data_IF_241371254542
#
_entry.id   IF_241371254542
#
_cell.length_a   1.000
_cell.length_b   1.000
_cell.length_c   1.000
_cell.angle_alpha   90.00
_cell.angle_beta   90.00
_cell.angle_gamma   90.00
#
_symmetry.space_group_name_H-M   'P 1'
#
loop_
_entity.id
_entity.type
_entity.pdbx_description
1 polymer ?
#
# COMPACT_ATOMS: atom_id res chain seq x y z
N UNK A 1 15.78 -19.04 -5.58
CA UNK A 1 16.70 -19.68 -6.63
C UNK A 1 16.24 -20.32 -7.49
N UNK A 2 15.67 -20.06 -8.80
CA UNK A 2 15.69 -20.80 -9.71
C UNK A 2 16.67 -20.89 -11.21
N UNK A 3 17.61 -21.25 -10.69
CA UNK A 3 18.40 -21.30 -12.40
C UNK A 3 17.57 -21.99 -13.25
N UNK A 4 17.85 -21.89 -14.12
CA UNK A 4 17.89 -22.53 -15.78
C UNK A 4 18.15 -21.57 -17.00
N UNK A 5 18.85 -20.96 -17.15
CA UNK A 5 19.53 -21.81 -18.29
C UNK A 5 19.45 -20.83 -19.76
N UNK A 6 20.86 -20.46 -20.41
CA UNK A 6 20.84 -19.78 -21.53
C UNK A 6 20.45 -20.66 -22.77
N UNK A 7 19.82 -20.21 -23.76
CA UNK A 7 20.72 -20.28 -24.89
C UNK A 7 19.76 -19.02 -26.19
N UNK A 8 20.71 -18.00 -26.76
CA UNK A 8 20.56 -17.50 -28.27
C UNK A 8 19.46 -15.99 -28.24
N UNK A 9 19.67 -15.02 -27.79
CA UNK A 9 19.44 -13.86 -29.38
C UNK A 9 20.50 -13.75 -29.87
N UNK A 10 20.31 -13.81 -31.26
CA UNK A 10 20.80 -12.96 -32.46
C UNK A 10 21.71 -11.78 -32.27
N UNK A 11 22.59 -11.59 -31.91
CA UNK A 11 23.17 -10.00 -31.87
C UNK A 11 23.07 -9.47 -33.19
N UNK A 12 22.70 -7.95 -33.14
CA UNK A 12 21.81 -7.06 -34.10
C UNK A 12 23.01 -6.43 -35.10
N UNK A 13 22.58 -6.55 -36.97
CA UNK A 13 23.82 -6.07 -37.35
C UNK A 13 23.73 -4.56 -37.30
N UNK A 14 25.33 -3.94 -37.32
CA UNK A 14 25.37 -2.39 -36.78
C UNK A 14 25.05 -1.72 -38.26
N UNK A 15 24.29 -0.76 -37.57
CA UNK A 15 24.46 0.94 -38.18
C UNK A 15 25.65 1.22 -37.93
N UNK A 16 26.37 2.11 -38.48
CA UNK A 16 27.02 3.22 -37.63
C UNK A 16 26.53 4.83 -37.60
N UNK A 17 26.08 5.14 -36.85
CA UNK A 17 25.78 6.36 -36.16
C UNK A 17 26.61 6.98 -34.76
N UNK A 18 27.79 7.59 -35.31
CA UNK A 18 28.34 8.58 -34.33
C UNK A 18 27.56 9.27 -33.64
N UNK A 19 27.77 9.08 -32.39
CA UNK A 19 27.52 10.00 -31.07
C UNK A 19 27.64 8.65 -29.81
N UNK A 20 28.97 9.22 -29.17
CA UNK A 20 29.08 9.00 -28.06
C UNK A 20 28.55 10.20 -27.26
N UNK A 21 27.38 9.65 -26.20
CA UNK A 21 27.34 10.96 -25.50
C UNK A 21 26.60 9.66 -24.43
N UNK A 22 27.20 9.56 -23.30
CA UNK A 22 26.66 8.85 -21.33
C UNK A 22 25.20 8.00 -21.86
N UNK A 23 26.54 6.87 -20.96
CA UNK A 23 25.09 5.69 -20.98
C UNK A 23 24.14 5.76 -20.14
N UNK A 24 22.97 6.00 -20.86
CA UNK A 24 21.55 5.39 -20.03
C UNK A 24 21.51 3.73 -19.93
N UNK A 25 22.01 3.42 -18.87
CA UNK A 25 21.29 2.33 -18.23
C UNK A 25 19.92 2.69 -18.57
N UNK A 26 18.91 1.30 -19.16
CA UNK A 26 17.77 1.74 -18.85
C UNK A 26 17.11 1.64 -17.61
N UNK A 27 16.85 2.25 -17.27
CA UNK A 27 15.92 2.51 -15.58
C UNK A 27 14.67 2.02 -16.01
N UNK A 28 14.93 0.71 -15.35
CA UNK A 28 12.99 -0.36 -15.48
C UNK A 28 13.05 0.33 -14.56
N UNK A 29 11.64 1.25 -14.45
CA UNK A 29 11.02 1.82 -13.51
C UNK A 29 10.06 0.69 -14.28
N UNK A 30 9.82 -0.24 -12.80
CA UNK A 30 9.57 -1.55 -13.00
C UNK A 30 7.96 -1.00 -12.54
N UNK A 31 7.02 -0.45 -13.65
CA UNK A 31 5.24 -0.59 -13.91
C UNK A 31 5.22 -2.06 -13.18
N UNK A 32 5.21 -2.66 -11.90
CA UNK A 32 4.60 -3.52 -11.24
C UNK A 32 3.10 -3.66 -11.95
N UNK A 33 3.39 -4.76 -12.82
CA UNK A 33 1.99 -5.19 -13.31
C UNK A 33 0.77 -5.55 -11.92
N UNK A 34 -0.67 -5.16 -11.77
CA UNK A 34 -1.11 -5.62 -11.18
C UNK A 34 -1.06 -7.06 -10.22
N UNK A 35 -0.66 -7.99 -11.53
CA UNK A 35 -0.62 -9.92 -11.00
C UNK A 35 0.57 -9.74 -10.30
N UNK A 36 1.53 -8.81 -10.74
CA UNK A 36 2.83 -9.07 -9.86
C UNK A 36 2.56 -8.78 -8.21
N UNK A 37 1.82 -8.01 -7.58
CA UNK A 37 1.77 -7.26 -6.47
C UNK A 37 0.91 -8.32 -5.44
N UNK A 38 1.93 -8.81 -4.82
CA UNK A 38 1.07 -9.87 -3.60
C UNK A 38 1.19 -9.18 -2.12
N UNK A 39 1.87 -8.15 -1.84
CA UNK A 39 1.78 -7.83 -0.49
C UNK A 39 1.88 -6.01 -0.90
N UNK A 40 1.06 -5.58 0.06
CA UNK A 40 0.73 -4.00 -0.11
C UNK A 40 0.57 -3.75 1.58
N UNK A 41 1.39 -2.28 1.58
CA UNK A 41 1.23 -1.69 3.10
C UNK A 41 0.16 -0.21 2.44
N UNK A 42 -0.92 -0.20 3.47
CA UNK A 42 -1.82 0.79 3.67
C UNK A 42 -1.59 1.22 5.18
N UNK A 43 -1.00 3.10 4.61
CA UNK A 43 -1.68 4.11 5.71
C UNK A 43 -2.17 5.32 5.29
N UNK A 44 -3.06 5.35 6.24
CA UNK A 44 -3.94 6.26 5.74
C UNK A 44 -4.54 7.56 6.78
N UNK A 45 -4.83 8.21 6.73
CA UNK A 45 -5.83 9.37 7.74
C UNK A 45 -6.66 10.37 6.77
N UNK A 46 -7.84 10.53 7.78
CA UNK A 46 -8.61 11.65 7.53
C UNK A 46 -8.34 13.19 7.46
N UNK A 47 -8.65 13.63 6.45
CA UNK A 47 -8.56 15.15 6.49
C UNK A 47 -9.32 15.64 7.32
N UNK A 48 -8.70 16.86 8.07
CA UNK A 48 -9.71 17.77 8.71
C UNK A 48 -11.03 16.91 9.76
N UNK A 49 -10.47 15.85 10.63
CA UNK A 49 -11.41 14.56 11.38
C UNK A 49 -12.31 15.54 12.27
N UNK A 50 -11.89 16.78 12.68
CA UNK A 50 -12.81 17.38 13.33
C UNK A 50 -13.82 17.48 12.93
N UNK A 51 -14.40 17.88 11.85
CA UNK A 51 -15.38 18.12 10.62
C UNK A 51 -16.69 16.50 10.98
N UNK A 52 -15.83 15.55 11.73
CA UNK A 52 -16.78 14.46 11.83
C UNK A 52 -17.61 14.40 13.42
N UNK A 53 -16.71 15.29 14.12
CA UNK A 53 -17.47 15.43 15.53
C UNK A 53 -16.12 14.82 16.35
N UNK A 54 -16.34 14.32 17.59
CA UNK A 54 -15.16 13.82 18.45
C UNK A 54 -15.34 12.22 18.56
N UNK A 55 -14.28 11.60 18.91
CA UNK A 55 -14.38 10.14 19.18
C UNK A 55 -15.54 9.72 19.49
N UNK A 56 -16.04 8.26 19.37
CA UNK A 56 -15.12 7.38 17.85
C UNK A 56 -15.55 7.99 16.97
N UNK A 57 -16.51 8.80 16.40
CA UNK A 57 -16.99 8.93 15.12
C UNK A 57 -15.98 9.25 14.12
N UNK A 58 -15.07 10.28 13.98
CA UNK A 58 -13.24 10.73 13.12
C UNK A 58 -12.97 8.92 12.99
N UNK A 59 -12.49 7.97 13.84
CA UNK A 59 -12.13 6.73 13.61
C UNK A 59 -12.59 5.86 13.28
N UNK A 60 -14.32 5.66 13.61
CA UNK A 60 -14.91 4.83 12.16
C UNK A 60 -15.32 5.34 10.92
N UNK A 61 -15.15 6.44 11.01
CA UNK A 61 -15.07 7.21 9.38
C UNK A 61 -13.83 6.64 8.72
N UNK A 62 -13.03 6.34 9.32
CA UNK A 62 -11.37 5.43 9.01
C UNK A 62 -11.86 4.34 8.75
N UNK A 63 -11.92 4.11 9.62
CA UNK A 63 -11.97 2.30 9.46
C UNK A 63 -13.10 2.15 8.22
N UNK A 64 -14.55 2.54 8.27
CA UNK A 64 -15.02 2.29 6.85
C UNK A 64 -13.76 2.76 5.21
N UNK A 65 -13.48 3.86 5.49
CA UNK A 65 -11.98 4.26 4.15
C UNK A 65 -11.38 3.09 4.18
N UNK A 66 -10.67 2.74 5.38
CA UNK A 66 -9.65 1.66 5.26
C UNK A 66 -10.54 0.16 4.63
N UNK A 67 -11.57 0.11 5.31
CA UNK A 67 -12.17 -1.45 4.63
C UNK A 67 -12.78 -1.15 3.43
N UNK A 68 -13.14 -0.01 2.55
CA UNK A 68 -13.20 0.25 1.49
C UNK A 68 -11.79 0.32 0.24
N UNK A 69 -10.86 0.70 1.14
CA UNK A 69 -9.35 0.79 0.20
C UNK A 69 -8.92 -0.73 0.36
N UNK A 70 -9.03 -1.53 1.17
CA UNK A 70 -8.59 -3.00 1.21
C UNK A 70 -9.61 -3.69 0.10
N UNK A 71 -10.70 -3.53 -0.42
CA UNK A 71 -11.44 -3.89 -1.08
C UNK A 71 -10.95 -3.73 -2.39
N UNK A 72 -10.68 -2.36 -2.58
CA UNK A 72 -10.38 -2.26 -3.74
C UNK A 72 -8.91 -2.64 -4.02
N UNK A 73 -8.06 -2.99 -2.84
CA UNK A 73 -6.83 -3.35 -2.99
C UNK A 73 -7.18 -4.83 -3.50
N UNK A 74 -7.81 -5.44 -3.15
CA UNK A 74 -8.25 -7.10 -3.50
C UNK A 74 -8.96 -6.98 -4.65
N UNK A 75 -9.83 -5.97 -5.24
CA UNK A 75 -10.30 -6.21 -6.59
C UNK A 75 -9.63 -5.43 -7.82
N UNK A 76 -7.82 -5.11 -7.19
CA UNK A 76 -7.34 -4.37 -8.94
C UNK A 76 -5.86 -5.47 -8.54
N UNK A 77 -5.69 -5.73 -7.42
CA UNK A 77 -4.74 -6.78 -7.14
C UNK A 77 -4.99 -8.66 -6.83
N UNK A 78 -5.28 -9.19 -8.15
CA UNK A 78 -5.80 -10.23 -8.11
C UNK A 78 -4.92 -11.60 -7.46
N UNK A 79 -3.38 -11.33 -7.37
CA UNK A 79 -2.53 -12.22 -6.39
C UNK A 79 -2.19 -11.32 -5.24
N UNK A 80 -2.53 -10.56 -4.48
CA UNK A 80 -2.56 -10.17 -3.21
C UNK A 80 -2.75 -11.02 -2.36
N UNK A 81 -1.93 -11.55 -1.88
CA UNK A 81 -1.85 -12.45 -0.10
C UNK A 81 -2.08 -11.97 1.01
N UNK A 82 -1.41 -10.31 1.22
CA UNK A 82 -1.00 -9.76 2.26
C UNK A 82 -1.22 -7.99 2.76
N UNK A 83 -1.99 -7.27 3.27
CA UNK A 83 -2.11 -6.22 3.82
C UNK A 83 -1.40 -5.64 4.91
N UNK A 84 -0.34 -5.05 4.93
CA UNK A 84 -0.39 -4.33 6.51
C UNK A 84 -0.89 -2.88 6.31
N UNK A 85 -1.23 -3.08 7.59
CA UNK A 85 -2.19 -1.25 8.25
C UNK A 85 -0.89 -1.13 9.14
N UNK A 86 -0.60 0.44 8.52
CA UNK A 86 -0.32 1.43 9.82
C UNK A 86 -1.24 2.39 10.51
N UNK A 87 -1.21 2.25 11.42
CA UNK A 87 -1.59 4.00 12.27
C UNK A 87 -1.04 5.67 11.98
N UNK A 88 -1.38 5.92 12.10
CA UNK A 88 -0.77 7.48 12.14
C UNK A 88 -0.36 7.63 13.22
N UNK A 89 1.24 8.34 12.59
CA UNK A 89 2.06 8.53 13.49
C UNK A 89 1.78 9.68 14.09
N UNK A 90 2.29 9.84 15.40
CA UNK A 90 1.79 11.21 16.54
C UNK A 90 1.97 12.42 15.68
N UNK A 91 0.98 13.04 16.22
CA UNK A 91 1.29 14.51 15.76
C UNK A 91 2.05 15.62 16.66
N UNK A 92 2.68 16.71 15.70
CA UNK A 92 2.96 17.53 16.51
C UNK A 92 2.46 18.96 16.23
N UNK A 93 1.20 18.95 16.15
CA UNK A 93 0.98 20.11 15.66
C UNK A 93 -1.19 20.34 16.15
N UNK A 94 -1.69 21.33 16.05
CA UNK A 94 -2.86 21.47 16.80
C UNK A 94 -4.05 22.29 15.79
N UNK A 95 -3.19 22.03 14.16
CA UNK A 95 -4.10 22.74 12.93
C UNK A 95 -3.79 21.56 11.68
N UNK A 96 -4.78 21.49 11.35
CA UNK A 96 -4.31 20.72 9.83
C UNK A 96 -3.94 19.09 10.00
N UNK A 97 -4.78 18.64 8.40
CA UNK A 97 -4.97 17.05 8.03
C UNK A 97 -5.24 15.96 9.47
N UNK A 98 -4.67 16.27 10.39
CA UNK A 98 -4.93 15.29 11.54
C UNK A 98 -4.10 15.32 12.88
N UNK A 99 -4.62 16.53 13.39
CA UNK A 99 -3.49 16.84 14.97
C UNK A 99 -3.97 15.97 16.12
N UNK A 100 -2.96 15.65 17.08
CA UNK A 100 -4.01 15.14 18.22
C UNK A 100 -4.79 15.69 19.16
N UNK A 101 -5.90 14.30 19.54
CA UNK A 101 -5.84 12.98 19.40
C UNK A 101 -6.02 12.76 18.44
N UNK A 102 -6.76 12.61 17.14
CA UNK A 102 -7.31 12.18 15.96
C UNK A 102 -6.15 11.21 15.60
N UNK A 103 -5.01 11.47 15.49
CA UNK A 103 -3.66 10.99 15.07
C UNK A 103 -3.64 9.25 16.25
N UNK A 104 -3.90 9.68 17.29
CA UNK A 104 -3.51 8.43 18.18
C UNK A 104 -4.77 7.84 17.86
N UNK A 105 -5.95 8.38 17.92
CA UNK A 105 -7.23 8.02 17.92
C UNK A 105 -7.40 7.15 16.70
N UNK A 106 -6.80 7.41 15.05
CA UNK A 106 -6.42 6.78 13.87
C UNK A 106 -6.14 4.77 14.38
N UNK A 107 -5.61 4.87 15.46
CA UNK A 107 -4.75 3.57 15.88
C UNK A 107 -6.24 2.32 16.06
N UNK A 108 -7.67 3.26 16.53
CA UNK A 108 -8.49 2.28 16.92
C UNK A 108 -9.16 1.93 15.88
N UNK A 109 -9.31 3.00 14.67
CA UNK A 109 -9.76 2.22 12.93
C UNK A 109 -9.01 1.31 12.81
N UNK A 110 -8.01 1.06 12.92
CA UNK A 110 -6.96 0.49 12.02
C UNK A 110 -7.13 -1.04 12.94
N UNK A 111 -7.15 -0.49 14.73
CA UNK A 111 -7.45 -1.98 14.93
C UNK A 111 -9.06 -2.93 15.06
N UNK A 112 -10.17 -2.00 14.59
CA UNK A 112 -11.50 -2.68 14.23
C UNK A 112 -11.16 -2.86 12.92
N UNK A 113 -10.73 -2.55 11.86
CA UNK A 113 -10.62 -2.86 10.88
C UNK A 113 -9.84 -4.44 10.34
N UNK A 114 -8.52 -4.87 11.26
CA UNK A 114 -8.41 -6.37 11.47
C UNK A 114 -9.31 -6.56 12.27
N UNK A 115 -9.89 -6.38 13.28
CA UNK A 115 -10.67 -7.24 14.33
C UNK A 115 -11.81 -7.84 13.45
N UNK A 116 -12.80 -7.08 12.66
CA UNK A 116 -13.95 -6.81 11.49
C UNK A 116 -13.17 -8.20 10.71
N UNK A 117 -12.25 -8.00 9.90
CA UNK A 117 -11.86 -8.93 9.14
C UNK A 117 -11.47 -10.98 9.67
N UNK A 118 -10.73 -10.84 11.14
CA UNK A 118 -10.90 -12.13 11.59
C UNK A 118 -12.48 -12.32 11.98
N UNK A 119 -13.53 -11.82 12.14
CA UNK A 119 -14.41 -12.34 12.23
C UNK A 119 -15.16 -12.46 11.11
N UNK A 120 -15.39 -12.26 9.61
CA UNK A 120 -15.53 -12.32 8.57
C UNK A 120 -14.98 -13.18 7.72
N UNK A 121 -14.02 -13.67 8.03
CA UNK A 121 -12.97 -14.76 7.34
C UNK A 121 -11.89 -15.52 8.42
N UNK A 122 -11.88 -16.47 8.70
CA UNK A 122 -11.11 -17.10 9.47
C UNK A 122 -9.62 -17.64 8.41
N UNK A 123 -9.45 -17.16 7.44
CA UNK A 123 -8.71 -17.55 6.45
C UNK A 123 -6.99 -16.67 6.83
N UNK A 124 -7.22 -15.30 7.21
CA UNK A 124 -6.82 -14.21 6.70
C UNK A 124 -5.76 -13.73 7.75
N UNK A 125 -6.43 -14.58 8.59
CA UNK A 125 -5.37 -13.87 10.44
C UNK A 125 -4.44 -14.33 10.63
N UNK A 126 -3.43 -15.43 9.44
CA UNK A 126 -2.46 -15.99 9.82
C UNK A 126 -0.96 -15.09 9.63
N UNK A 127 -0.53 -13.57 9.65
CA UNK A 127 -0.12 -12.92 9.31
C UNK A 127 0.30 -11.59 10.07
N UNK A 128 0.69 -11.55 11.38
CA UNK A 128 1.20 -10.61 11.78
C UNK A 128 2.45 -11.31 13.12
N UNK A 129 3.43 -10.34 11.99
CA UNK A 129 4.51 -10.02 12.93
C UNK A 129 4.60 -7.96 13.20
#
# INVERSE_FOLDING_TARGET
>A
MRLLATRLYPRPSRRPDNHQGCGALPVVVSEQSPQQVQVAWLKQALIDPANYGGFPTPAQKLQEDLETIIRNIKRNYPNIKLTYLSSRTRAYTTTFHNPEPFAYESGFAVKWTIALSVRRSPDWALQMC
#
